data_IF_132299895575
#
_entry.id   IF_132299895575
#
_cell.length_a   1.000
_cell.length_b   1.000
_cell.length_c   1.000
_cell.angle_alpha   90.00
_cell.angle_beta   90.00
_cell.angle_gamma   90.00
#
_symmetry.space_group_name_H-M   'P 1'
#
loop_
_entity.id
_entity.type
_entity.pdbx_description
1 polymer ?
#
# COMPACT_ATOMS: atom_id res chain seq x y z
N UNK A 1 -89.58 -10.16 -13.28
CA UNK A 1 -90.23 -9.05 -11.85
C UNK A 1 -89.50 -7.88 -11.61
N UNK A 2 -90.06 -6.71 -11.76
CA UNK A 2 -90.05 -5.43 -11.31
C UNK A 2 -88.78 -4.76 -11.13
N UNK A 3 -88.43 -3.66 -12.16
CA UNK A 3 -89.16 -2.48 -12.68
C UNK A 3 -88.81 -1.64 -11.43
N UNK A 4 -87.27 -0.38 -11.67
CA UNK A 4 -87.57 1.16 -11.70
C UNK A 4 -87.44 1.89 -12.32
N UNK A 5 -87.57 2.59 -12.87
CA UNK A 5 -87.18 4.05 -13.31
C UNK A 5 -87.17 5.10 -12.49
N UNK A 6 -86.51 5.85 -12.72
CA UNK A 6 -86.28 6.95 -12.24
C UNK A 6 -85.16 8.13 -13.00
N UNK A 7 -86.39 8.79 -13.99
CA UNK A 7 -85.51 10.04 -14.91
C UNK A 7 -85.05 11.84 -14.02
N UNK A 8 -84.70 12.30 -14.17
CA UNK A 8 -84.11 13.62 -13.70
C UNK A 8 -83.10 14.26 -13.89
N UNK A 9 -82.84 15.13 -14.60
CA UNK A 9 -82.61 16.39 -14.84
C UNK A 9 -81.94 17.33 -15.24
N UNK A 10 -81.81 17.86 -16.40
CA UNK A 10 -80.74 19.06 -16.87
C UNK A 10 -80.51 20.04 -15.99
N UNK A 11 -79.18 20.53 -15.85
CA UNK A 11 -78.72 21.77 -15.94
C UNK A 11 -77.72 22.30 -16.59
N UNK A 12 -77.89 22.69 -18.02
CA UNK A 12 -77.08 23.24 -19.03
C UNK A 12 -76.55 24.63 -17.57
N UNK A 13 -75.23 24.93 -17.44
CA UNK A 13 -74.37 26.05 -17.28
C UNK A 13 -73.51 26.50 -17.66
N UNK A 14 -73.34 27.08 -18.81
CA UNK A 14 -72.48 27.44 -19.71
C UNK A 14 -71.65 29.02 -18.70
N UNK A 15 -70.53 28.73 -18.34
CA UNK A 15 -69.52 29.49 -18.17
C UNK A 15 -68.15 30.03 -18.99
N UNK A 16 -68.58 30.78 -19.44
CA UNK A 16 -67.17 31.30 -20.63
C UNK A 16 -66.07 31.41 -19.65
N UNK A 17 -64.89 31.07 -19.35
CA UNK A 17 -64.09 31.47 -18.57
C UNK A 17 -62.47 31.31 -19.58
N UNK A 18 -61.37 32.58 -19.44
CA UNK A 18 -60.51 32.66 -20.28
C UNK A 18 -59.40 31.70 -19.80
N UNK A 19 -58.76 31.21 -21.50
CA UNK A 19 -57.63 30.63 -21.23
C UNK A 19 -56.56 31.21 -20.49
N UNK A 20 -55.99 30.71 -19.59
CA UNK A 20 -54.54 31.64 -18.79
C UNK A 20 -53.57 30.81 -19.20
N UNK A 21 -52.73 31.08 -19.85
CA UNK A 21 -51.61 30.47 -20.34
C UNK A 21 -50.44 29.97 -19.49
N UNK A 22 -50.69 28.97 -18.33
CA UNK A 22 -49.55 28.24 -17.53
C UNK A 22 -48.36 28.77 -18.47
N UNK A 23 -47.20 29.69 -17.96
CA UNK A 23 -46.33 29.21 -18.51
C UNK A 23 -45.14 28.01 -17.18
N UNK A 24 -44.73 27.39 -17.83
CA UNK A 24 -44.15 26.69 -16.62
C UNK A 24 -42.47 26.91 -16.42
N UNK A 25 -42.87 27.79 -15.15
CA UNK A 25 -41.48 28.00 -14.73
C UNK A 25 -40.59 26.70 -14.66
N UNK A 26 -39.51 26.54 -15.13
CA UNK A 26 -38.40 25.74 -14.96
C UNK A 26 -37.62 26.16 -14.02
N UNK A 27 -37.84 26.01 -12.78
CA UNK A 27 -36.79 26.06 -11.65
C UNK A 27 -35.62 25.23 -11.82
N UNK A 28 -34.66 26.15 -12.42
CA UNK A 28 -33.45 25.06 -12.19
C UNK A 28 -32.78 25.69 -10.90
N UNK A 29 -32.69 24.65 -9.65
CA UNK A 29 -32.48 24.64 -8.76
C UNK A 29 -30.85 24.49 -8.82
N UNK A 30 -30.23 25.66 -8.64
CA UNK A 30 -28.77 25.41 -8.55
C UNK A 30 -28.45 24.94 -7.34
N UNK A 31 -28.12 24.04 -7.34
CA UNK A 31 -27.92 23.49 -5.99
C UNK A 31 -25.97 23.56 -5.94
N UNK A 32 -25.96 24.98 -5.22
CA UNK A 32 -24.47 25.60 -4.74
C UNK A 32 -24.19 24.79 -3.88
N UNK A 33 -23.14 23.85 -4.37
CA UNK A 33 -22.22 23.01 -3.42
C UNK A 33 -21.42 23.60 -2.52
N UNK A 34 -21.83 23.85 -1.44
CA UNK A 34 -20.90 24.51 -0.46
C UNK A 34 -20.06 24.16 -0.09
N UNK A 35 -18.87 23.82 -1.06
CA UNK A 35 -17.46 23.29 -0.62
C UNK A 35 -16.94 23.50 1.10
N UNK A 36 -17.20 22.74 1.84
CA UNK A 36 -16.41 23.19 3.47
C UNK A 36 -14.97 23.77 3.09
N UNK A 37 -14.85 24.91 3.41
CA UNK A 37 -13.20 25.06 3.48
C UNK A 37 -12.33 24.17 4.61
N UNK A 38 -12.13 23.55 3.85
CA UNK A 38 -10.44 22.31 4.26
C UNK A 38 -9.55 23.00 5.13
N UNK A 39 -8.92 22.82 6.15
CA UNK A 39 -7.87 23.54 7.11
C UNK A 39 -6.96 23.02 6.15
N UNK A 40 -6.09 23.60 5.22
CA UNK A 40 -5.16 23.46 4.81
C UNK A 40 -4.01 22.83 5.38
N UNK A 41 -4.17 21.20 5.17
CA UNK A 41 -2.67 20.81 5.69
C UNK A 41 -1.77 21.36 4.38
N UNK A 42 -0.56 21.47 5.09
CA UNK A 42 0.46 21.72 4.23
C UNK A 42 1.13 20.85 3.97
N UNK A 43 -0.22 20.10 2.48
CA UNK A 43 1.18 19.17 2.05
C UNK A 43 1.88 20.04 0.52
N UNK A 44 2.68 19.78 0.39
CA UNK A 44 3.33 20.23 -0.91
C UNK A 44 3.30 20.03 -1.81
N UNK A 45 1.85 21.53 -2.41
CA UNK A 45 1.71 21.35 -2.81
C UNK A 45 1.62 22.04 -4.41
N UNK A 46 3.11 22.06 -4.77
CA UNK A 46 3.52 22.30 -5.87
C UNK A 46 3.95 22.01 -6.94
N UNK A 47 3.05 20.56 -7.08
CA UNK A 47 3.06 19.36 -7.92
C UNK A 47 1.83 18.60 -7.75
N UNK A 48 0.82 19.74 -7.52
CA UNK A 48 -0.79 18.87 -7.67
C UNK A 48 -1.67 20.06 -8.27
N UNK A 49 -2.39 19.79 -9.10
CA UNK A 49 -3.57 20.26 -10.07
C UNK A 49 -4.62 19.71 -9.53
N UNK A 50 -5.82 20.93 -8.87
CA UNK A 50 -7.14 20.58 -8.36
C UNK A 50 -7.64 19.65 -10.19
N UNK A 51 -8.86 19.27 -10.07
CA UNK A 51 -9.38 18.60 -11.02
C UNK A 51 -10.51 17.96 -10.51
N UNK A 52 -11.47 17.48 -11.58
CA UNK A 52 -12.86 17.62 -11.39
C UNK A 52 -13.04 15.59 -11.40
N UNK A 53 -14.15 14.70 -10.52
CA UNK A 53 -13.94 13.24 -10.81
C UNK A 53 -14.62 13.27 -12.59
N UNK A 54 -14.76 14.31 -13.35
CA UNK A 54 -15.11 13.79 -14.39
C UNK A 54 -14.09 14.29 -15.13
N UNK A 55 -12.46 14.64 -15.18
CA UNK A 55 -11.33 14.52 -15.62
C UNK A 55 -10.37 13.47 -15.61
N UNK A 56 -11.32 12.37 -14.37
CA UNK A 56 -9.98 11.12 -13.99
C UNK A 56 -11.24 10.02 -15.38
N UNK A 57 -10.15 9.55 -16.49
CA UNK A 57 -10.49 8.90 -17.42
C UNK A 57 -10.76 7.52 -16.18
N UNK A 58 -11.76 6.68 -16.07
CA UNK A 58 -12.11 5.03 -15.74
C UNK A 58 -12.92 5.30 -14.55
N UNK A 59 -12.79 6.62 -13.82
CA UNK A 59 -13.22 6.53 -12.63
C UNK A 59 -14.66 6.50 -11.82
N UNK A 60 -15.95 6.73 -13.13
CA UNK A 60 -17.15 5.95 -13.13
C UNK A 60 -17.11 4.47 -13.79
N UNK A 61 -16.25 3.95 -14.36
CA UNK A 61 -15.92 2.33 -14.84
C UNK A 61 -15.37 1.48 -13.84
N UNK A 62 -15.10 2.27 -12.63
CA UNK A 62 -14.28 1.36 -11.29
C UNK A 62 -15.31 0.89 -10.42
N UNK A 63 -15.14 0.13 -9.84
CA UNK A 63 -15.69 -0.31 -8.83
C UNK A 63 -15.61 0.05 -7.45
N UNK A 64 -16.26 1.18 -7.21
CA UNK A 64 -16.00 2.25 -6.08
C UNK A 64 -16.51 1.84 -4.45
N UNK A 65 -17.13 0.77 -4.78
CA UNK A 65 -17.94 -0.09 -3.32
C UNK A 65 -16.96 -1.07 -2.53
N UNK A 66 -16.23 -1.87 -3.70
CA UNK A 66 -15.13 -2.20 -3.79
C UNK A 66 -14.21 -1.59 -3.31
N UNK A 67 -13.52 -0.52 -3.52
CA UNK A 67 -12.53 0.64 -3.11
C UNK A 67 -13.33 1.15 -2.08
N UNK A 68 -14.40 1.39 -1.37
CA UNK A 68 -15.04 2.00 -0.24
C UNK A 68 -14.85 0.60 0.56
N UNK A 69 -15.29 -0.45 0.87
CA UNK A 69 -14.90 -1.29 1.32
C UNK A 69 -13.26 -1.69 2.06
N UNK A 70 -12.35 -1.42 0.82
CA UNK A 70 -10.86 -1.44 1.18
C UNK A 70 -10.57 -0.23 1.88
N UNK A 71 -11.17 1.07 1.88
CA UNK A 71 -11.25 2.39 2.92
C UNK A 71 -11.64 1.96 4.09
N UNK A 72 -12.60 1.58 4.43
CA UNK A 72 -12.97 1.15 5.87
C UNK A 72 -12.22 0.11 6.51
N UNK A 73 -11.50 -0.54 5.59
CA UNK A 73 -10.69 -1.55 6.51
C UNK A 73 -9.23 -0.95 6.59
N UNK A 74 -8.83 0.22 5.90
CA UNK A 74 -7.86 1.20 6.41
C UNK A 74 -8.58 1.75 7.24
N UNK A 75 -9.50 2.59 7.44
CA UNK A 75 -9.79 3.38 8.81
C UNK A 75 -9.81 2.82 9.59
N UNK A 76 -10.11 1.31 10.42
CA UNK A 76 -9.13 0.78 11.17
C UNK A 76 -7.69 1.71 12.03
N UNK A 77 -6.97 1.45 11.17
CA UNK A 77 -5.38 1.96 11.57
C UNK A 77 -6.05 3.49 11.06
N UNK A 78 -6.23 4.07 9.86
CA UNK A 78 -5.74 5.64 9.30
C UNK A 78 -6.80 6.50 10.16
N UNK A 79 -7.81 6.05 10.74
CA UNK A 79 -8.52 6.87 11.56
C UNK A 79 -7.44 7.76 13.39
N UNK A 80 -6.55 6.80 13.24
CA UNK A 80 -5.70 7.42 14.37
C UNK A 80 -4.91 9.02 13.76
N UNK A 81 -5.27 8.93 12.48
CA UNK A 81 -5.00 10.65 12.40
C UNK A 81 -5.89 11.20 11.95
N UNK A 82 -5.70 12.50 12.89
CA UNK A 82 -6.86 13.61 12.70
C UNK A 82 -7.42 13.80 11.11
N UNK A 83 -6.27 13.84 9.88
CA UNK A 83 -6.67 13.95 8.82
C UNK A 83 -7.89 12.97 8.57
N UNK A 84 -7.51 11.61 8.98
CA UNK A 84 -8.79 10.91 8.47
C UNK A 84 -10.23 10.56 9.18
N UNK A 85 -9.98 11.00 10.71
CA UNK A 85 -11.14 10.73 11.81
C UNK A 85 -12.36 10.96 11.38
N UNK A 86 -12.63 11.92 10.76
CA UNK A 86 -14.17 12.33 10.27
C UNK A 86 -14.62 11.59 8.88
N UNK A 87 -13.95 11.52 7.96
CA UNK A 87 -14.13 10.65 6.74
C UNK A 87 -14.08 9.37 7.08
N UNK A 88 -13.12 8.67 8.18
CA UNK A 88 -13.65 7.60 8.77
C UNK A 88 -14.67 6.93 9.16
N UNK A 89 -15.50 8.00 10.00
CA UNK A 89 -16.66 8.00 11.02
C UNK A 89 -18.24 8.26 9.68
N UNK A 90 -17.75 9.01 8.47
CA UNK A 90 -18.79 9.07 7.57
C UNK A 90 -18.58 7.41 7.09
N UNK A 91 -17.46 7.00 6.46
CA UNK A 91 -17.37 5.54 5.64
C UNK A 91 -17.66 4.65 6.56
N UNK A 92 -17.91 4.91 7.49
CA UNK A 92 -18.80 2.77 8.25
C UNK A 92 -20.03 3.20 8.12
N UNK A 93 -20.73 3.73 7.94
CA UNK A 93 -21.85 3.87 7.21
C UNK A 93 -22.94 3.81 6.21
N UNK A 94 -21.44 4.02 4.80
CA UNK A 94 -22.12 4.68 3.58
C UNK A 94 -21.72 2.99 2.79
N UNK A 95 -22.16 2.80 2.07
CA UNK A 95 -22.68 1.62 1.07
C UNK A 95 -22.38 2.21 -0.28
N UNK A 96 -22.44 3.36 -0.68
CA UNK A 96 -22.30 3.39 -1.74
C UNK A 96 -21.04 4.17 -1.83
N UNK A 97 -20.10 3.81 -2.23
CA UNK A 97 -18.45 4.17 -2.78
C UNK A 97 -18.75 5.49 -3.81
N UNK A 98 -19.32 5.64 -4.83
CA UNK A 98 -19.35 6.64 -5.96
C UNK A 98 -19.95 7.72 -4.74
N UNK A 99 -21.09 7.89 -4.22
CA UNK A 99 -21.44 8.99 -3.95
C UNK A 99 -20.49 9.57 -2.14
N UNK A 100 -19.55 8.50 -1.63
CA UNK A 100 -18.69 8.58 -0.49
C UNK A 100 -17.51 9.19 -1.15
N UNK A 101 -16.69 8.84 -2.27
CA UNK A 101 -15.72 9.49 -2.86
C UNK A 101 -16.06 11.12 -3.13
N UNK A 102 -16.99 11.17 -4.29
CA UNK A 102 -17.58 12.45 -4.77
C UNK A 102 -17.65 13.63 -3.73
N UNK A 103 -18.20 13.36 -2.37
CA UNK A 103 -19.04 13.97 -1.66
C UNK A 103 -17.70 14.36 -0.55
N UNK A 104 -16.74 13.50 -0.20
CA UNK A 104 -15.99 13.43 0.70
C UNK A 104 -14.50 13.60 0.43
N UNK A 105 -14.11 13.60 -1.18
CA UNK A 105 -12.82 14.07 -1.35
C UNK A 105 -13.06 15.53 -2.71
N UNK A 106 -11.91 15.93 -2.49
CA UNK A 106 -11.49 16.61 -3.77
C UNK A 106 -10.25 16.20 -4.31
N UNK A 107 -10.42 15.47 -5.85
CA UNK A 107 -9.38 15.34 -6.40
C UNK A 107 -8.41 16.09 -6.95
N UNK A 108 -7.11 15.55 -6.67
CA UNK A 108 -6.06 16.26 -7.31
C UNK A 108 -5.56 15.55 -8.13
N UNK A 109 -4.54 16.01 -9.36
CA UNK A 109 -3.66 15.56 -10.48
C UNK A 109 -2.24 15.90 -9.98
N UNK A 110 -1.32 14.33 -9.75
CA UNK A 110 -0.19 14.37 -9.24
C UNK A 110 -0.01 14.74 -10.67
N UNK A 111 1.97 15.82 -10.67
CA UNK A 111 2.53 16.34 -11.87
C UNK A 111 3.74 15.50 -11.35
N UNK A 112 5.24 15.16 -12.18
CA UNK A 112 6.01 15.41 -11.87
C UNK A 112 6.88 16.19 -11.61
N UNK A 113 8.14 16.99 -11.97
CA UNK A 113 8.89 17.68 -11.64
C UNK A 113 9.13 18.71 -12.79
N UNK A 114 8.89 17.96 -14.26
CA UNK A 114 8.76 18.65 -15.32
C UNK A 114 7.03 19.06 -15.99
N UNK A 115 5.86 19.10 -14.50
CA UNK A 115 4.60 19.73 -14.64
C UNK A 115 4.28 18.02 -15.89
N UNK A 116 4.64 17.13 -15.71
CA UNK A 116 3.87 15.79 -16.72
C UNK A 116 3.05 15.02 -15.60
N UNK A 117 2.31 14.22 -16.21
CA UNK A 117 1.23 13.72 -15.21
C UNK A 117 1.49 12.04 -15.22
N UNK A 118 2.65 11.97 -16.00
CA UNK A 118 3.25 10.48 -16.18
C UNK A 118 4.04 9.79 -14.95
N UNK A 119 3.67 8.83 -14.63
CA UNK A 119 4.72 8.65 -13.60
C UNK A 119 4.85 7.06 -13.80
N UNK A 120 5.98 6.09 -13.30
CA UNK A 120 6.34 4.86 -13.02
C UNK A 120 5.18 3.99 -11.89
N UNK A 121 4.67 3.39 -12.40
CA UNK A 121 3.91 2.17 -11.56
C UNK A 121 4.38 0.70 -11.17
N UNK A 122 5.33 0.55 -10.22
CA UNK A 122 5.35 -0.90 -10.29
C UNK A 122 4.74 -1.81 -9.36
N UNK A 123 4.66 -3.54 -9.75
CA UNK A 123 3.63 -4.06 -9.18
C UNK A 123 4.05 -5.10 -7.71
N UNK A 124 3.89 -4.76 -6.74
CA UNK A 124 4.36 -5.58 -5.79
C UNK A 124 3.80 -6.84 -5.93
N UNK A 125 4.63 -7.89 -5.29
CA UNK A 125 3.94 -9.52 -5.09
C UNK A 125 4.64 -10.07 -3.77
N UNK A 126 4.29 -10.85 -3.98
CA UNK A 126 4.76 -11.72 -2.96
C UNK A 126 5.39 -13.03 -3.20
N UNK A 127 6.38 -12.89 -2.96
CA UNK A 127 7.40 -14.34 -3.19
C UNK A 127 7.07 -15.52 -2.58
N UNK A 128 7.19 -16.55 -3.77
CA UNK A 128 7.01 -18.26 -3.07
C UNK A 128 8.15 -19.13 -3.20
N UNK A 129 8.64 -19.41 -2.07
CA UNK A 129 9.86 -19.37 -1.81
C UNK A 129 9.85 -20.92 -1.25
N UNK A 130 10.74 -21.87 -1.60
CA UNK A 130 10.47 -23.50 -1.07
C UNK A 130 11.48 -23.83 0.11
N UNK A 131 10.82 -24.50 1.14
CA UNK A 131 11.68 -24.35 2.46
C UNK A 131 11.75 -25.87 3.05
N UNK A 132 11.92 -25.61 4.25
CA UNK A 132 11.84 -26.55 5.54
C UNK A 132 11.94 -26.28 6.74
N UNK A 133 11.78 -27.03 7.77
CA UNK A 133 11.64 -26.28 8.96
C UNK A 133 13.29 -26.54 9.26
N UNK A 134 13.79 -27.71 8.63
CA UNK A 134 14.86 -28.31 9.11
C UNK A 134 15.92 -28.31 8.55
N UNK A 135 17.39 -27.62 8.47
CA UNK A 135 18.36 -27.64 7.86
C UNK A 135 18.84 -29.00 6.87
N UNK A 136 19.08 -28.99 5.44
CA UNK A 136 19.61 -30.04 4.93
C UNK A 136 19.96 -29.55 3.72
N UNK A 137 20.77 -30.59 2.76
CA UNK A 137 21.69 -30.80 1.65
C UNK A 137 20.83 -29.41 0.81
N UNK A 138 19.67 -29.72 0.58
CA UNK A 138 18.87 -28.63 -0.36
C UNK A 138 18.24 -27.06 0.67
N UNK A 139 17.76 -27.39 1.40
CA UNK A 139 17.13 -26.31 2.23
C UNK A 139 18.17 -25.32 3.42
N UNK A 140 19.05 -24.71 2.75
CA UNK A 140 20.21 -24.18 3.69
C UNK A 140 20.44 -22.55 4.03
N UNK A 141 19.17 -22.11 3.22
CA UNK A 141 19.48 -20.58 3.65
C UNK A 141 18.48 -20.11 4.42
N UNK A 142 18.87 -19.45 5.81
CA UNK A 142 17.51 -19.32 6.62
C UNK A 142 17.11 -18.20 6.72
N UNK A 143 15.70 -18.15 6.95
CA UNK A 143 14.21 -17.29 7.11
C UNK A 143 14.69 -16.61 8.71
N UNK A 144 14.72 -15.68 9.21
CA UNK A 144 15.12 -15.36 10.51
C UNK A 144 14.69 -14.69 11.36
N UNK A 145 14.15 -14.94 12.47
CA UNK A 145 13.00 -14.38 13.47
C UNK A 145 14.18 -12.99 13.87
N UNK A 146 13.57 -11.47 14.08
CA UNK A 146 14.34 -10.69 14.79
C UNK A 146 15.05 -11.06 16.18
N UNK A 147 16.34 -11.00 15.84
CA UNK A 147 17.19 -11.27 17.02
C UNK A 147 17.22 -10.84 18.51
N UNK A 148 17.33 -11.61 19.39
CA UNK A 148 17.38 -11.04 20.77
C UNK A 148 18.20 -10.21 21.73
N UNK A 149 19.54 -10.23 21.11
CA UNK A 149 20.31 -9.39 20.99
C UNK A 149 20.45 -7.80 20.40
N UNK A 150 19.35 -7.83 20.05
CA UNK A 150 19.35 -6.62 18.84
C UNK A 150 18.49 -5.53 19.87
N UNK A 151 19.35 -4.20 20.10
CA UNK A 151 18.86 -2.80 20.27
C UNK A 151 18.08 -2.36 19.57
N UNK A 152 16.80 -1.62 19.87
CA UNK A 152 16.28 -0.45 19.25
C UNK A 152 16.82 0.59 19.54
N UNK A 153 17.72 1.88 19.44
CA UNK A 153 18.31 2.68 20.08
C UNK A 153 17.18 3.94 19.61
N UNK A 154 16.74 4.36 20.74
CA UNK A 154 15.79 5.52 20.56
C UNK A 154 16.03 6.69 21.39
N UNK A 155 16.75 8.12 20.35
CA UNK A 155 17.63 8.94 21.19
C UNK A 155 16.35 10.34 20.53
N UNK A 156 15.38 9.90 20.10
CA UNK A 156 14.58 11.24 19.30
C UNK A 156 13.95 12.14 20.65
N UNK A 157 13.88 12.08 21.66
CA UNK A 157 13.38 12.39 23.42
C UNK A 157 14.61 13.90 23.35
N UNK A 158 15.64 13.52 23.28
CA UNK A 158 17.05 14.34 23.11
C UNK A 158 17.83 15.00 21.76
N UNK A 159 17.21 14.33 20.61
CA UNK A 159 18.22 14.68 19.61
C UNK A 159 17.01 14.25 18.39
N UNK A 160 16.00 15.11 18.58
CA UNK A 160 15.14 15.19 17.30
C UNK A 160 15.60 15.13 15.99
N UNK A 161 16.42 15.50 15.51
CA UNK A 161 17.33 14.92 14.32
C UNK A 161 17.52 13.76 14.10
N UNK A 162 17.06 12.88 15.10
CA UNK A 162 17.53 10.72 14.48
C UNK A 162 16.10 10.38 14.33
N UNK A 163 14.60 11.26 14.50
CA UNK A 163 13.62 11.11 14.09
C UNK A 163 13.43 10.08 12.74
N UNK A 164 14.33 10.31 11.85
CA UNK A 164 14.24 9.69 10.75
C UNK A 164 15.21 8.45 10.60
N UNK A 165 16.00 7.90 11.42
CA UNK A 165 16.98 7.32 11.53
C UNK A 165 16.69 6.20 12.18
N UNK A 166 16.70 4.81 11.50
CA UNK A 166 16.35 3.36 12.28
C UNK A 166 17.55 3.18 12.46
N UNK A 167 18.16 3.45 13.86
CA UNK A 167 18.89 2.70 14.67
C UNK A 167 18.86 1.24 15.01
N UNK A 168 19.86 0.35 14.69
CA UNK A 168 19.79 -0.74 14.97
C UNK A 168 20.71 -1.38 15.96
N UNK A 169 21.56 -1.57 16.65
CA UNK A 169 22.68 -1.56 17.81
C UNK A 169 22.47 -3.42 18.45
N UNK A 170 23.86 -3.96 19.01
CA UNK A 170 24.03 -4.73 19.65
C UNK A 170 24.82 -4.33 20.37
N UNK A 171 25.19 -4.91 22.08
CA UNK A 171 26.02 -4.52 23.32
C UNK A 171 26.93 -5.50 23.09
N UNK A 172 28.22 -4.78 23.10
CA UNK A 172 29.77 -5.73 22.78
C UNK A 172 30.41 -4.85 24.36
N UNK A 173 30.53 -5.52 25.12
CA UNK A 173 30.78 -5.43 26.69
C UNK A 173 29.87 -4.20 26.93
N UNK A 174 30.57 -2.82 27.21
CA UNK A 174 30.40 -2.05 27.95
C UNK A 174 30.07 -0.91 26.30
N UNK A 175 29.90 -1.74 25.14
CA UNK A 175 29.84 -0.32 24.52
C UNK A 175 28.85 -0.68 23.51
N UNK A 176 27.83 0.21 22.79
CA UNK A 176 26.77 -0.18 21.97
C UNK A 176 27.35 0.00 20.49
N UNK A 177 27.28 -1.04 19.83
CA UNK A 177 28.10 -1.19 18.63
C UNK A 177 26.65 -0.79 17.33
N UNK A 178 26.67 -0.46 16.02
CA UNK A 178 26.04 -1.04 15.17
C UNK A 178 25.26 -2.27 14.79
N UNK A 179 23.93 -2.87 14.93
CA UNK A 179 23.74 -4.27 14.21
C UNK A 179 24.32 -4.73 12.81
N UNK A 180 25.08 -5.93 13.25
CA UNK A 180 26.04 -6.78 12.07
C UNK A 180 24.97 -6.44 10.59
N UNK A 181 25.77 -6.01 9.56
CA UNK A 181 25.61 -5.94 8.20
C UNK A 181 25.28 -7.22 7.40
N UNK A 182 24.80 -7.58 6.35
CA UNK A 182 24.20 -8.54 5.64
C UNK A 182 25.73 -9.75 5.80
N UNK A 183 26.54 -9.26 5.43
CA UNK A 183 27.56 -10.14 5.32
C UNK A 183 28.20 -10.73 6.48
N UNK A 184 28.18 -9.91 7.55
CA UNK A 184 28.14 -10.74 8.59
C UNK A 184 27.23 -11.73 10.01
N UNK A 185 25.78 -11.48 9.55
CA UNK A 185 25.34 -12.19 9.66
C UNK A 185 25.02 -13.32 8.64
N UNK A 186 25.40 -13.45 7.56
CA UNK A 186 25.55 -14.56 7.04
C UNK A 186 27.05 -15.51 7.10
N UNK A 187 28.01 -15.23 7.78
CA UNK A 187 29.46 -15.94 7.64
C UNK A 187 28.91 -16.12 8.76
N UNK A 188 28.37 -15.28 9.75
CA UNK A 188 28.51 -15.78 11.23
C UNK A 188 27.08 -15.11 12.13
N UNK A 189 26.30 -16.00 12.18
CA UNK A 189 25.12 -15.75 12.74
C UNK A 189 24.94 -15.91 13.91
N UNK A 190 24.52 -14.74 14.85
CA UNK A 190 24.51 -14.82 16.21
C UNK A 190 23.98 -15.98 16.81
N UNK A 191 24.02 -16.92 18.08
CA UNK A 191 23.38 -17.46 18.62
C UNK A 191 22.16 -17.53 18.94
N UNK A 192 21.67 -15.90 18.98
CA UNK A 192 20.45 -15.54 19.31
C UNK A 192 19.69 -15.54 18.13
N UNK A 193 20.00 -15.84 17.19
CA UNK A 193 19.40 -16.15 15.37
C UNK A 193 18.19 -16.99 15.58
N UNK A 194 16.81 -17.08 15.86
CA UNK A 194 16.19 -18.22 15.29
C UNK A 194 15.60 -18.65 14.23
N UNK A 195 15.37 -19.28 13.64
CA UNK A 195 15.04 -19.60 12.23
C UNK A 195 13.88 -20.14 12.03
N UNK A 196 12.98 -19.31 11.25
CA UNK A 196 11.73 -19.68 10.68
C UNK A 196 11.74 -20.66 9.77
N UNK A 197 12.35 -21.08 8.63
CA UNK A 197 12.55 -21.90 7.50
C UNK A 197 13.83 -21.53 7.07
N UNK A 198 14.21 -23.01 6.05
CA UNK A 198 15.47 -22.66 5.41
C UNK A 198 14.97 -22.55 4.09
N UNK A 199 15.10 -22.17 3.28
CA UNK A 199 14.89 -21.82 1.96
C UNK A 199 15.48 -22.64 1.02
N UNK A 200 15.52 -23.09 -0.20
CA UNK A 200 16.67 -23.53 -1.20
C UNK A 200 17.12 -22.55 -2.06
N UNK A 201 17.08 -21.73 -2.40
CA UNK A 201 17.60 -20.71 -2.80
C UNK A 201 17.62 -18.98 -2.48
N UNK A 202 19.15 -18.78 -1.88
CA UNK A 202 19.24 -17.65 -1.65
C UNK A 202 18.94 -16.28 -1.74
N UNK A 203 19.18 -16.18 -2.88
CA UNK A 203 18.49 -15.05 -4.37
C UNK A 203 17.18 -14.61 -3.98
N UNK A 204 16.18 -15.67 -3.66
CA UNK A 204 14.84 -15.67 -3.39
C UNK A 204 14.66 -15.26 -1.75
N UNK A 205 15.64 -15.56 -0.76
CA UNK A 205 15.75 -15.06 0.35
C UNK A 205 16.06 -13.42 0.38
N UNK A 206 17.13 -13.28 -0.45
CA UNK A 206 17.11 -11.91 -1.12
C UNK A 206 15.99 -10.83 -1.21
N UNK A 207 15.38 -11.44 -2.61
CA UNK A 207 14.41 -10.84 -2.55
C UNK A 207 13.05 -10.69 -1.99
N UNK A 208 12.83 -12.00 -1.04
CA UNK A 208 12.06 -11.74 0.35
C UNK A 208 12.46 -10.93 1.04
N UNK A 209 13.57 -10.27 1.24
CA UNK A 209 13.83 -8.98 2.22
C UNK A 209 13.72 -7.85 1.49
N UNK A 210 13.57 -7.70 0.19
CA UNK A 210 13.38 -6.39 -0.35
C UNK A 210 11.90 -5.95 -0.18
N UNK A 211 11.02 -7.10 -0.61
CA UNK A 211 9.70 -7.23 -0.47
C UNK A 211 9.31 -6.85 0.73
N UNK A 212 9.75 -8.05 1.99
CA UNK A 212 9.37 -7.65 3.43
C UNK A 212 7.99 -8.54 3.43
N UNK A 213 7.99 -9.13 2.69
CA UNK A 213 6.51 -10.16 3.00
C UNK A 213 6.68 -10.94 2.29
N UNK A 214 6.11 -12.72 2.18
CA UNK A 214 6.42 -13.97 1.33
C UNK A 214 5.71 -15.02 1.86
N UNK A 215 5.57 -16.13 1.04
CA UNK A 215 5.52 -17.42 1.26
C UNK A 215 6.01 -18.26 1.43
N UNK A 216 6.13 -19.46 2.23
CA UNK A 216 7.33 -20.76 2.16
C UNK A 216 6.66 -21.63 2.25
N UNK A 217 6.61 -22.34 0.72
CA UNK A 217 5.87 -24.00 0.46
C UNK A 217 7.09 -24.70 1.78
N UNK A 218 6.53 -25.06 2.11
CA UNK A 218 7.58 -26.78 2.91
C UNK A 218 7.50 -27.73 2.22
N UNK A 219 8.38 -28.90 2.72
CA UNK A 219 8.58 -29.67 2.25
C UNK A 219 7.75 -31.13 2.50
N UNK A 220 7.03 -30.76 3.79
CA UNK A 220 5.79 -31.34 3.96
C UNK A 220 4.59 -30.99 3.95
N UNK A 221 4.84 -30.01 2.72
CA UNK A 221 3.35 -29.29 1.82
C UNK A 221 2.65 -28.33 2.42
N UNK A 222 2.85 -28.18 3.82
CA UNK A 222 2.67 -27.15 4.25
C UNK A 222 3.04 -25.33 3.88
N UNK A 223 1.97 -24.44 3.93
CA UNK A 223 2.04 -22.94 3.24
C UNK A 223 2.16 -22.11 4.47
N UNK A 224 3.59 -21.56 5.28
CA UNK A 224 3.38 -20.57 5.97
C UNK A 224 3.60 -19.37 5.24
N UNK A 225 3.00 -18.34 5.75
CA UNK A 225 3.23 -17.28 5.57
C UNK A 225 4.64 -15.54 6.86
N UNK A 226 5.22 -15.20 5.62
CA UNK A 226 6.38 -14.94 6.79
C UNK A 226 6.11 -12.85 6.39
N UNK A 227 6.55 -12.22 7.36
CA UNK A 227 5.92 -10.77 7.38
C UNK A 227 7.44 -9.89 7.53
N UNK A 228 7.25 -8.73 7.63
CA UNK A 228 8.17 -7.94 8.34
C UNK A 228 8.29 -8.03 9.89
N UNK A 229 9.67 -8.03 10.29
CA UNK A 229 9.35 -7.96 11.76
C UNK A 229 10.36 -6.96 12.27
N UNK A 230 11.43 -6.60 11.86
CA UNK A 230 12.88 -5.62 11.64
C UNK A 230 14.05 -5.60 10.90
N UNK A 231 14.37 -5.29 10.56
CA UNK A 231 15.77 -4.86 10.17
C UNK A 231 17.24 -3.92 10.88
N UNK A 232 18.08 -4.60 10.37
CA UNK A 232 19.74 -4.47 11.21
C UNK A 232 19.82 -3.34 11.30
N UNK A 233 18.94 -1.71 10.72
CA UNK A 233 19.00 -0.30 10.52
C UNK A 233 20.45 -0.50 9.98
N UNK A 234 20.91 -1.33 8.99
CA UNK A 234 21.73 -0.65 7.94
C UNK A 234 20.73 0.04 6.55
N UNK A 235 21.73 0.66 5.98
CA UNK A 235 21.00 1.55 4.67
C UNK A 235 20.54 0.36 3.72
N UNK A 236 19.52 0.37 3.09
CA UNK A 236 19.23 -0.39 1.91
C UNK A 236 20.11 0.10 0.69
N UNK A 237 20.69 -0.62 -0.17
CA UNK A 237 21.51 -0.15 -1.54
C UNK A 237 20.97 -1.24 -2.55
N UNK A 238 20.40 -0.86 -3.52
CA UNK A 238 19.70 -1.80 -4.60
C UNK A 238 21.35 -2.11 -5.24
N UNK A 239 21.25 -3.91 -5.56
CA UNK A 239 21.94 -4.52 -6.37
C UNK A 239 22.00 -4.61 -7.94
N UNK A 240 21.09 -4.23 -8.56
CA UNK A 240 20.64 -3.78 -9.68
C UNK A 240 22.04 -2.79 -10.86
N UNK A 241 22.39 -1.65 -9.96
CA UNK A 241 22.71 -0.46 -10.83
C UNK A 241 24.46 -1.48 -10.62
N UNK A 242 24.60 -1.94 -9.68
CA UNK A 242 26.06 -2.75 -9.23
C UNK A 242 26.50 -3.97 -10.51
N UNK A 243 24.85 -4.60 -10.72
CA UNK A 243 25.07 -5.41 -11.58
C UNK A 243 25.56 -5.18 -13.13
N UNK A 244 24.88 -3.71 -13.20
CA UNK A 244 24.78 -3.31 -14.79
C UNK A 244 26.14 -2.99 -14.85
N UNK A 245 26.51 -2.01 -13.92
CA UNK A 245 27.94 -1.35 -13.98
C UNK A 245 28.80 -2.03 -14.20
N UNK A 246 28.98 -3.54 -13.39
CA UNK A 246 30.20 -4.64 -14.01
C UNK A 246 29.61 -5.77 -15.01
N UNK A 247 28.92 -4.94 -15.66
CA UNK A 247 28.52 -5.59 -16.83
C UNK A 247 27.35 -7.00 -17.01
N UNK A 248 27.03 -7.12 -15.51
CA UNK A 248 26.74 -8.77 -15.27
C UNK A 248 25.12 -8.91 -15.67
N UNK A 249 24.52 -7.69 -15.93
CA UNK A 249 23.04 -7.55 -17.11
C UNK A 249 22.74 -6.18 -17.84
N UNK A 250 22.88 -6.48 -18.24
CA UNK A 250 21.41 -5.17 -19.38
C UNK A 250 20.74 -4.45 -19.17
N UNK A 251 20.53 -2.82 -19.39
CA UNK A 251 19.76 -2.21 -19.05
C UNK A 251 18.03 -3.25 -19.30
N UNK A 252 17.67 -3.71 -20.11
CA UNK A 252 16.33 -4.54 -20.21
C UNK A 252 16.29 -5.72 -19.73
N UNK A 253 17.46 -6.22 -18.32
CA UNK A 253 17.25 -7.53 -17.94
C UNK A 253 17.49 -6.79 -16.44
N UNK A 254 17.66 -5.86 -15.91
CA UNK A 254 17.45 -4.31 -14.64
C UNK A 254 15.94 -4.77 -14.18
N UNK A 255 15.74 -5.52 -13.82
CA UNK A 255 14.39 -6.62 -13.12
C UNK A 255 14.84 -7.84 -12.02
N UNK A 256 13.64 -7.79 -11.03
CA UNK A 256 14.05 -9.36 -10.15
C UNK A 256 14.29 -10.29 -11.14
N UNK A 257 13.43 -10.81 -11.65
CA UNK A 257 13.48 -11.78 -12.39
C UNK A 257 14.93 -11.93 -13.59
N UNK A 258 15.57 -10.41 -13.77
CA UNK A 258 16.74 -10.41 -15.04
C UNK A 258 17.79 -10.96 -14.28
N UNK A 259 18.10 -10.34 -12.48
CA UNK A 259 18.77 -10.21 -11.55
C UNK A 259 18.99 -11.48 -11.04
N UNK A 260 18.03 -12.30 -10.87
CA UNK A 260 17.99 -13.77 -10.37
C UNK A 260 18.04 -14.42 -11.67
N UNK A 261 18.19 -14.72 -12.60
CA UNK A 261 18.31 -15.46 -14.05
C UNK A 261 19.88 -15.38 -14.22
N UNK A 262 20.73 -14.06 -14.05
CA UNK A 262 21.55 -13.94 -13.65
C UNK A 262 22.89 -14.94 -12.38
N UNK A 263 21.99 -14.38 -11.54
CA UNK A 263 22.73 -14.89 -9.99
C UNK A 263 22.42 -16.23 -10.31
N UNK A 264 21.37 -16.98 -10.42
CA UNK A 264 21.34 -18.64 -10.77
C UNK A 264 21.80 -19.70 -12.00
N UNK A 265 22.86 -18.50 -12.76
CA UNK A 265 23.58 -19.09 -13.60
C UNK A 265 25.31 -18.61 -12.87
N UNK A 266 25.00 -17.72 -12.16
CA UNK A 266 26.47 -17.56 -11.52
C UNK A 266 26.21 -17.85 -10.02
N UNK A 267 26.71 -19.02 -9.39
CA UNK A 267 26.53 -19.01 -7.88
C UNK A 267 28.10 -18.22 -7.22
N UNK A 268 28.96 -18.51 -7.99
CA UNK A 268 30.33 -17.68 -7.06
C UNK A 268 29.99 -16.23 -7.70
N UNK A 269 29.00 -14.97 -7.56
CA UNK A 269 28.59 -14.00 -7.74
C UNK A 269 27.33 -13.73 -7.16
N UNK A 270 27.02 -14.84 -5.75
CA UNK A 270 26.03 -14.36 -5.63
C UNK A 270 25.97 -13.39 -4.21
N UNK A 271 27.20 -14.20 -3.44
CA UNK A 271 27.44 -13.45 -2.07
C UNK A 271 28.47 -12.12 -2.73
N UNK A 272 29.02 -12.18 -3.73
CA UNK A 272 29.89 -10.90 -4.17
C UNK A 272 28.85 -9.95 -4.16
N UNK A 273 27.77 -9.92 -5.14
CA UNK A 273 26.41 -8.83 -5.68
C UNK A 273 25.34 -8.82 -4.51
N UNK A 274 25.12 -9.94 -3.70
CA UNK A 274 24.09 -9.48 -2.17
C UNK A 274 24.65 -8.80 -1.36
N UNK A 275 25.91 -8.62 -1.10
CA UNK A 275 26.46 -8.40 -0.11
C UNK A 275 26.92 -6.82 -0.61
N UNK A 276 26.75 -6.05 -1.71
CA UNK A 276 26.25 -4.96 -1.86
C UNK A 276 25.49 -3.99 -0.94
N UNK A 277 24.29 -4.94 -0.67
CA UNK A 277 23.30 -4.53 0.16
C UNK A 277 23.90 -4.80 2.10
N UNK A 278 23.93 -4.03 2.71
CA UNK A 278 24.34 -4.34 3.90
C UNK A 278 23.00 -4.44 4.66
N UNK A 279 21.79 -3.80 4.31
CA UNK A 279 20.47 -3.96 5.14
C UNK A 279 19.64 -5.57 4.92
N UNK A 280 19.49 -5.92 5.92
CA UNK A 280 19.11 -7.46 6.57
C UNK A 280 17.64 -7.49 7.12
N UNK A 281 17.22 -7.85 6.80
CA UNK A 281 15.36 -7.77 7.04
C UNK A 281 15.05 -9.07 7.73
N UNK A 282 14.20 -8.95 8.52
CA UNK A 282 14.07 -10.45 10.28
C UNK A 282 12.47 -10.19 9.91
N UNK A 283 12.21 -11.61 9.88
CA UNK A 283 10.80 -11.96 9.90
C UNK A 283 10.09 -12.53 11.16
N UNK A 284 8.83 -12.72 10.95
CA UNK A 284 7.83 -13.11 12.09
C UNK A 284 6.54 -14.24 11.42
N UNK A 285 6.36 -15.00 11.44
CA UNK A 285 5.16 -15.70 11.02
C UNK A 285 3.58 -15.28 10.73
N UNK A 286 2.98 -14.63 9.73
CA UNK A 286 1.85 -14.36 10.17
C UNK A 286 0.73 -14.86 9.79
N UNK A 287 -0.28 -14.76 10.29
CA UNK A 287 -1.50 -15.58 9.92
C UNK A 287 -2.53 -14.75 8.83
N UNK A 288 -1.99 -13.56 8.18
CA UNK A 288 -2.65 -12.52 7.43
C UNK A 288 -1.82 -12.42 5.88
N UNK A 289 -1.83 -12.33 5.27
CA UNK A 289 -1.60 -11.70 3.85
C UNK A 289 -0.55 -10.58 3.76
N UNK A 290 0.27 -10.14 3.06
CA UNK A 290 0.73 -8.97 2.95
C UNK A 290 0.21 -7.53 4.18
N UNK A 291 0.97 -6.84 4.73
CA UNK A 291 0.45 -5.72 5.79
C UNK A 291 1.13 -4.83 4.74
N UNK A 292 0.88 -3.96 4.64
CA UNK A 292 1.19 -2.62 4.16
C UNK A 292 1.57 -1.40 5.48
N UNK A 293 2.50 -0.31 5.01
CA UNK A 293 2.97 0.18 5.41
C UNK A 293 1.79 1.29 6.68
N UNK A 294 0.45 1.32 6.69
CA UNK A 294 -0.36 1.89 7.41
C UNK A 294 -0.82 0.68 8.39
N UNK A 295 0.01 -0.62 8.42
CA UNK A 295 -0.28 -1.87 9.14
C UNK A 295 -1.64 -2.34 8.76
N UNK A 296 -2.36 -2.42 7.57
CA UNK A 296 -3.78 -2.61 7.20
C UNK A 296 -3.00 -3.97 6.45
N UNK A 297 -4.29 -5.09 5.94
CA UNK A 297 -3.71 -6.16 5.21
C UNK A 297 -3.83 -5.41 3.61
N UNK A 298 -3.14 -5.57 2.99
CA UNK A 298 -3.60 -5.26 1.35
C UNK A 298 -4.26 -6.03 0.35
N UNK A 299 -5.23 -5.48 -0.08
CA UNK A 299 -6.05 -6.44 -0.97
C UNK A 299 -5.00 -5.59 -2.49
N UNK A 300 -5.62 -6.60 -3.41
CA UNK A 300 -5.26 -6.94 -4.87
C UNK A 300 -5.53 -5.89 -5.27
N UNK A 301 -5.32 -5.40 -6.25
CA UNK A 301 -5.27 -4.22 -6.95
C UNK A 301 -5.87 -2.93 -7.04
N UNK A 302 -6.36 -3.09 -4.76
CA UNK A 302 -6.43 -1.73 -3.99
C UNK A 302 -6.29 -0.79 -3.75
N UNK A 303 -5.12 -1.64 -2.93
CA UNK A 303 -3.88 -0.80 -2.33
C UNK A 303 -2.48 -0.77 -3.04
N UNK A 304 -2.17 0.62 -3.07
CA UNK A 304 -1.01 0.82 -3.61
C UNK A 304 0.22 1.16 -2.31
N UNK A 305 1.51 1.38 -2.91
CA UNK A 305 2.39 1.88 -1.80
C UNK A 305 2.79 3.26 -2.53
N UNK A 306 2.61 4.40 -1.70
CA UNK A 306 2.59 5.87 -2.16
C UNK A 306 4.42 6.01 -1.05
N UNK A 307 4.52 7.12 -1.75
CA UNK A 307 5.91 8.15 -1.13
C UNK A 307 5.18 9.10 0.02
N UNK A 308 5.37 8.47 0.88
CA UNK A 308 4.53 9.63 2.13
C UNK A 308 5.10 11.32 2.51
N UNK A 309 6.16 11.44 1.54
CA UNK A 309 6.64 13.09 1.81
C UNK A 309 5.67 13.78 0.80
N UNK A 310 4.69 12.79 -0.06
CA UNK A 310 3.72 13.57 -0.52
C UNK A 310 2.61 13.18 -0.36
N UNK A 311 2.72 12.12 -0.59
CA UNK A 311 0.65 11.15 -0.12
C UNK A 311 0.75 10.34 1.06
N UNK A 312 -0.70 11.63 1.80
CA UNK A 312 -0.82 10.22 3.83
C UNK A 312 -0.98 8.81 3.46
N UNK A 313 -0.91 8.18 4.21
CA UNK A 313 -0.96 7.28 4.20
C UNK A 313 -2.32 7.30 4.68
N UNK A 314 -3.45 5.87 3.83
CA UNK A 314 -5.01 6.18 3.61
C UNK A 314 -5.43 6.92 2.97
N UNK A 315 -4.88 7.67 2.13
CA UNK A 315 -5.51 8.60 1.24
C UNK A 315 -6.14 7.41 -0.22
N UNK A 316 -6.93 8.09 -0.47
CA UNK A 316 -7.77 7.77 -1.77
C UNK A 316 -6.52 7.78 -2.86
N UNK A 317 -5.63 6.98 -3.70
CA UNK A 317 -5.66 7.07 -4.94
C UNK A 317 -5.96 6.43 -6.36
N UNK A 318 -6.06 7.55 -7.50
CA UNK A 318 -7.10 6.56 -8.26
C UNK A 318 -5.52 6.70 -9.27
N UNK A 319 -5.65 5.23 -10.38
CA UNK A 319 -4.63 5.26 -11.04
C UNK A 319 -5.37 5.29 -12.90
N UNK A 320 -4.97 5.85 -13.31
CA UNK A 320 -5.53 5.74 -15.33
C UNK A 320 -4.18 5.90 -15.73
#
# INVERSE_FOLDING_TARGET
>A
MKSLLFISLSTLFLFSGCATKEEAISVEEKVEVVVPKQDSIKTNTKNMEAVTFNDIDGFYRDDLNHALDVFKKDCKRAKKNELFKNVCQKAEYETDGYKFFTINFQPYKLLDDNSLDEGLITGYYEPLLYGSLRKNNRYKYPIYKTPKDMLIVDFVSTYPEFAKLKLRAKQVGNKVIPYDSREEIEKNPSKDLEVIAYADNKVDVFLLHVQGSGKVLLDNGDLINVGYAEQNGRKFKGIGMYMLNKGYITKNELSAQGMKKYLDKNPSKVDEVLNQNESYVFFKKSNQGAIGALGSVLTAKRNIAVDRSVIPLGMPVFLS
#
